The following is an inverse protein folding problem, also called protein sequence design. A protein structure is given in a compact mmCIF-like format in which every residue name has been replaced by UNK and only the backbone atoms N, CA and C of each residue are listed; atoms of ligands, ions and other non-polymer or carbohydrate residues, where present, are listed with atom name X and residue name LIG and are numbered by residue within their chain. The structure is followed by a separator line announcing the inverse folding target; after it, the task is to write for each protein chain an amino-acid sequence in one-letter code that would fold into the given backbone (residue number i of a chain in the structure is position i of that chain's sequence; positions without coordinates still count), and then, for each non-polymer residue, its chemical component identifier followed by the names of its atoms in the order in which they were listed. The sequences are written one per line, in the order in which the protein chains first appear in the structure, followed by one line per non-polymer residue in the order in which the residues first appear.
data_IF_015329711755
#
_entry.id   IF_015329711755
#
_cell.length_a   1.000
_cell.length_b   1.000
_cell.length_c   1.000
_cell.angle_alpha   90.00
_cell.angle_beta   90.00
_cell.angle_gamma   90.00
#
_symmetry.space_group_name_H-M   'P 1'
#
loop_
_entity.id
_entity.type
_entity.pdbx_description
1 polymer ?
#
# COMPACT_ATOMS: atom_id res chain seq x y z
N UNK A 1 36.57 -1.15 4.96
CA UNK A 1 35.88 -0.69 3.24
C UNK A 1 35.99 0.45 3.10
N UNK A 2 35.59 0.66 2.24
CA UNK A 2 34.88 2.15 1.71
C UNK A 2 33.60 2.46 1.21
N UNK A 3 33.02 3.24 1.11
CA UNK A 3 31.87 3.27 0.78
C UNK A 3 31.13 2.86 0.19
N UNK A 4 31.35 2.72 -1.13
CA UNK A 4 31.24 2.00 -2.38
C UNK A 4 31.49 0.80 -1.95
N UNK A 5 32.26 -0.07 -1.14
CA UNK A 5 32.36 -1.38 -1.15
C UNK A 5 30.84 -1.96 -0.21
N UNK A 6 31.14 -1.38 0.82
CA UNK A 6 30.01 -1.52 1.71
C UNK A 6 28.58 -1.55 1.13
N UNK A 7 28.30 -0.10 0.47
CA UNK A 7 27.61 -0.24 -0.57
C UNK A 7 27.12 -1.59 -1.39
N UNK A 8 28.12 -2.35 -2.44
CA UNK A 8 28.29 -3.68 -3.07
C UNK A 8 28.07 -4.58 -2.19
N UNK A 9 28.74 -4.11 -1.17
CA UNK A 9 28.26 -5.93 -0.23
C UNK A 9 26.73 -5.86 0.53
N UNK A 10 26.18 -4.30 0.67
CA UNK A 10 24.66 -4.27 1.14
C UNK A 10 23.61 -4.79 0.13
N UNK A 11 24.20 -4.25 -0.82
CA UNK A 11 23.57 -4.56 -2.62
C UNK A 11 23.12 -6.18 -2.28
N UNK A 12 24.22 -6.79 -2.68
CA UNK A 12 24.44 -8.68 -2.58
C UNK A 12 23.70 -8.76 -1.39
N UNK A 13 24.42 -9.02 -0.29
CA UNK A 13 23.52 -9.01 1.00
C UNK A 13 21.81 -9.21 0.85
N UNK A 14 20.83 -8.18 -0.03
CA UNK A 14 19.48 -7.91 -0.03
C UNK A 14 19.19 -8.81 -1.40
N UNK A 15 19.92 -8.45 -2.44
CA UNK A 15 19.89 -9.87 -3.53
C UNK A 15 19.61 -11.38 -2.99
N UNK A 16 20.77 -11.77 -2.00
CA UNK A 16 20.90 -13.18 -1.54
C UNK A 16 19.92 -13.88 -0.96
N UNK A 17 18.98 -12.40 -0.14
CA UNK A 17 17.83 -12.68 0.85
C UNK A 17 16.81 -13.09 -0.09
N UNK A 18 16.64 -12.08 -1.58
CA UNK A 18 15.50 -12.18 -2.11
C UNK A 18 15.48 -13.55 -3.00
N UNK A 19 17.06 -14.39 -3.39
CA UNK A 19 17.00 -15.54 -4.33
C UNK A 19 16.59 -16.28 -3.00
N UNK A 20 16.96 -16.38 -1.96
CA UNK A 20 16.62 -17.10 -1.17
C UNK A 20 15.35 -17.54 -0.40
N UNK A 21 14.55 -16.57 -0.53
CA UNK A 21 13.09 -16.26 -0.52
C UNK A 21 12.21 -17.14 -2.37
N UNK A 22 13.09 -16.16 -3.22
CA UNK A 22 12.56 -17.08 -4.48
C UNK A 22 12.51 -18.77 -4.49
N UNK A 23 13.56 -19.08 -3.97
CA UNK A 23 13.87 -20.60 -3.99
C UNK A 23 13.18 -21.02 -2.66
N UNK A 24 12.83 -20.92 -1.97
CA UNK A 24 11.85 -21.31 -1.20
C UNK A 24 10.52 -21.09 -1.50
N UNK A 25 10.33 -20.01 -2.31
CA UNK A 25 8.57 -20.28 -3.02
C UNK A 25 8.58 -21.57 -4.17
N UNK A 26 10.00 -21.38 -4.68
CA UNK A 26 9.96 -22.82 -5.85
C UNK A 26 9.80 -24.38 -5.17
N UNK A 27 10.07 -24.04 -4.33
CA UNK A 27 9.95 -25.26 -3.44
C UNK A 27 8.41 -25.81 -3.34
N UNK A 28 7.32 -25.01 -3.43
CA UNK A 28 5.71 -25.32 -2.81
C UNK A 28 5.70 -25.35 -3.81
N UNK A 29 4.20 -26.14 -3.95
CA UNK A 29 3.53 -26.26 -4.62
C UNK A 29 2.39 -25.06 -5.55
N UNK A 30 2.27 -25.46 -6.48
CA UNK A 30 1.12 -23.96 -7.96
C UNK A 30 0.16 -23.64 -6.81
N UNK A 31 -0.48 -24.16 -5.83
CA UNK A 31 -1.43 -23.35 -5.23
C UNK A 31 -0.88 -22.44 -3.89
N UNK A 32 -0.06 -23.07 -3.52
CA UNK A 32 0.72 -22.54 -2.23
C UNK A 32 1.20 -21.35 -2.53
N UNK A 33 2.09 -21.60 -4.07
CA UNK A 33 2.35 -20.28 -4.51
C UNK A 33 1.58 -19.20 -5.15
N UNK A 34 0.32 -19.30 -5.43
CA UNK A 34 -0.65 -18.96 -5.69
C UNK A 34 -1.28 -17.99 -4.09
N UNK A 35 -0.78 -19.13 -3.23
CA UNK A 35 -1.39 -18.39 -1.51
C UNK A 35 -0.84 -17.12 -1.32
N UNK A 36 0.60 -17.62 -1.92
CA UNK A 36 1.99 -16.44 -1.59
C UNK A 36 1.78 -15.37 -2.21
N UNK A 37 0.89 -15.03 -3.25
CA UNK A 37 1.16 -14.15 -4.19
C UNK A 37 1.22 -12.73 -3.83
N UNK A 38 0.73 -12.45 -2.69
CA UNK A 38 0.84 -11.27 -2.06
C UNK A 38 2.11 -10.92 -1.12
N UNK A 39 2.31 -11.88 -0.78
CA UNK A 39 3.82 -11.98 -0.02
C UNK A 39 5.21 -11.75 -1.01
N UNK A 40 4.88 -12.59 -2.11
CA UNK A 40 5.68 -12.61 -3.43
C UNK A 40 6.40 -11.26 -3.83
N UNK A 41 5.20 -10.45 -4.30
CA UNK A 41 4.87 -9.09 -4.38
C UNK A 41 5.87 -8.34 -3.99
N UNK A 42 5.28 -7.92 -2.46
CA UNK A 42 5.74 -7.14 -1.90
C UNK A 42 7.07 -7.51 -1.59
N UNK A 43 7.47 -8.69 -1.56
CA UNK A 43 9.62 -9.07 -1.69
C UNK A 43 9.70 -8.39 -2.43
N UNK A 44 9.23 -8.36 -3.91
CA UNK A 44 9.81 -7.79 -4.79
C UNK A 44 10.23 -5.99 -4.72
N UNK A 45 9.12 -5.86 -4.37
CA UNK A 45 8.60 -3.96 -4.31
C UNK A 45 9.87 -3.95 -3.14
N UNK A 46 10.10 -4.68 -2.26
CA UNK A 46 10.55 -4.03 -1.15
C UNK A 46 12.42 -4.19 -1.73
N UNK A 47 12.67 -4.88 -2.51
CA UNK A 47 13.54 -5.45 -2.77
C UNK A 47 14.26 -4.25 -3.78
N UNK A 48 13.04 -4.10 -5.00
CA UNK A 48 13.55 -2.67 -5.78
C UNK A 48 13.53 -1.23 -5.16
N UNK A 49 12.72 -1.52 -3.91
CA UNK A 49 12.72 -0.10 -3.16
C UNK A 49 14.12 0.30 -2.73
N UNK A 50 14.26 -0.67 -1.99
CA UNK A 50 15.47 -0.90 -1.33
C UNK A 50 17.15 -0.43 -1.89
N UNK A 51 16.93 -1.21 -2.98
CA UNK A 51 17.82 -0.94 -4.00
C UNK A 51 18.12 0.88 -5.22
N UNK A 52 17.14 1.22 -5.07
CA UNK A 52 16.74 2.96 -5.19
C UNK A 52 17.23 3.23 -3.81
N UNK A 53 16.92 3.11 -2.83
CA UNK A 53 17.52 3.85 -1.50
C UNK A 53 18.97 3.63 -1.64
N UNK A 54 19.22 2.61 -1.39
CA UNK A 54 20.69 2.59 -0.98
C UNK A 54 21.91 3.07 -1.71
N UNK A 55 21.93 3.59 -2.58
CA UNK A 55 22.47 4.84 -3.21
C UNK A 55 22.80 6.10 -2.30
N UNK A 56 21.69 5.87 -1.70
CA UNK A 56 21.71 7.61 -0.88
C UNK A 56 22.16 7.25 0.70
N UNK A 57 22.47 6.10 1.24
CA UNK A 57 22.99 6.04 2.57
C UNK A 57 24.01 5.82 2.42
N UNK A 58 24.57 6.50 3.74
CA UNK A 58 25.44 6.76 4.48
C UNK A 58 26.02 5.98 4.95
N UNK A 59 27.69 5.97 5.31
CA UNK A 59 28.39 4.36 5.54
C UNK A 59 27.97 3.78 7.06
N UNK A 60 27.51 4.93 7.35
CA UNK A 60 27.43 4.29 9.05
C UNK A 60 25.82 3.66 9.28
N UNK A 61 24.64 3.68 8.52
CA UNK A 61 23.87 3.24 8.26
C UNK A 61 23.81 2.06 7.54
N UNK A 62 24.78 1.66 6.44
CA UNK A 62 25.11 0.57 5.77
C UNK A 62 25.66 -0.67 6.78
N UNK A 63 26.92 0.11 7.44
CA UNK A 63 27.30 -0.80 8.91
C UNK A 63 26.40 -0.97 9.50
N UNK A 64 25.19 -0.65 9.93
CA UNK A 64 24.34 -1.09 10.81
C UNK A 64 23.52 -1.94 9.94
N UNK A 65 23.27 -1.64 9.05
CA UNK A 65 21.97 -3.16 8.28
C UNK A 65 22.74 -3.70 8.30
N UNK A 66 23.97 -4.17 8.03
CA UNK A 66 24.74 -5.31 7.36
C UNK A 66 25.45 -6.04 8.76
N UNK A 67 25.10 -5.79 10.21
CA UNK A 67 25.44 -5.67 11.28
C UNK A 67 24.26 -6.88 11.79
N UNK A 68 23.37 -6.31 11.13
CA UNK A 68 22.03 -7.01 11.71
C UNK A 68 21.86 -9.05 11.17
N UNK A 69 21.89 -9.37 12.10
CA UNK A 69 21.84 -11.18 12.53
C UNK A 69 20.29 -11.37 11.28
N UNK A 70 19.62 -10.72 11.00
CA UNK A 70 18.51 -11.19 10.52
C UNK A 70 18.02 -10.84 8.99
N UNK A 71 16.70 -11.35 8.57
CA UNK A 71 16.71 -11.25 6.99
C UNK A 71 16.02 -9.69 6.71
N UNK A 72 16.85 -8.33 6.07
CA UNK A 72 16.38 -7.30 6.62
C UNK A 72 14.38 -7.35 5.57
N UNK A 73 15.02 -8.10 4.06
CA UNK A 73 13.37 -7.82 3.79
C UNK A 73 12.35 -8.89 4.39
N UNK A 74 12.07 -9.39 4.87
CA UNK A 74 11.80 -10.67 5.78
C UNK A 74 11.05 -9.66 6.81
N UNK A 75 12.08 -9.35 7.75
CA UNK A 75 11.48 -8.57 8.72
C UNK A 75 10.74 -7.16 8.05
N UNK A 76 11.07 -6.26 7.55
CA UNK A 76 10.18 -4.91 7.26
C UNK A 76 8.66 -5.85 5.95
N UNK A 77 8.87 -7.04 5.56
CA UNK A 77 7.43 -7.31 5.22
C UNK A 77 7.20 -7.99 6.20
N UNK A 78 6.85 -8.41 7.17
CA UNK A 78 6.01 -8.78 8.75
C UNK A 78 5.92 -7.20 9.07
N UNK A 79 6.87 -5.90 9.42
CA UNK A 79 6.53 -5.17 9.50
C UNK A 79 5.06 -4.21 9.09
N UNK A 80 5.16 -4.35 7.75
CA UNK A 80 4.65 -3.97 7.10
C UNK A 80 3.05 -4.76 7.16
N UNK A 81 2.99 -5.69 7.54
CA UNK A 81 1.45 -6.93 7.23
C UNK A 81 1.12 -6.61 8.77
N UNK A 82 2.05 -5.88 9.46
CA UNK A 82 1.67 -5.25 11.11
C UNK A 82 0.79 -3.70 10.34
N UNK A 83 0.62 -2.99 9.47
CA UNK A 83 0.38 -1.65 9.85
C UNK A 83 -1.13 -2.22 9.32
N UNK A 84 -2.00 -1.51 10.06
CA UNK A 84 -3.77 -1.21 9.89
C UNK A 84 -3.91 -0.45 8.54
N UNK A 85 -4.40 -1.50 7.51
CA UNK A 85 -5.16 -0.11 6.60
C UNK A 85 -5.29 0.68 6.81
N UNK A 86 -5.05 2.56 7.19
CA UNK A 86 -6.08 3.39 6.86
C UNK A 86 -6.87 3.88 6.16
N UNK A 87 -6.81 3.22 5.19
CA UNK A 87 -7.93 3.14 4.26
C UNK A 87 -9.02 2.37 4.28
N UNK A 88 -8.91 1.52 4.84
CA UNK A 88 -10.41 0.52 5.34
C UNK A 88 -11.53 1.75 6.65
N UNK A 89 -10.70 2.10 7.28
CA UNK A 89 -11.44 3.12 8.71
C UNK A 89 -11.96 4.44 8.02
N UNK A 90 -11.37 4.59 6.71
CA UNK A 90 -12.11 5.81 5.69
C UNK A 90 -13.33 5.24 5.22
N UNK A 91 -12.85 4.08 4.30
CA UNK A 91 -14.20 3.71 3.83
C UNK A 91 -15.08 3.24 4.36
N UNK A 92 -14.96 2.40 5.91
CA UNK A 92 -15.86 2.23 6.77
C UNK A 92 -16.86 3.76 6.82
N UNK A 93 -16.26 4.71 7.51
CA UNK A 93 -17.23 5.95 7.78
C UNK A 93 -17.94 6.51 6.83
N UNK A 94 -17.58 6.66 5.40
CA UNK A 94 -18.04 6.65 4.60
C UNK A 94 -19.17 5.95 3.82
N UNK A 95 -19.06 4.68 3.82
CA UNK A 95 -19.63 3.85 3.25
C UNK A 95 -21.05 3.60 4.05
N UNK A 96 -20.82 3.49 5.93
CA UNK A 96 -21.78 4.24 7.14
C UNK A 96 -22.54 5.17 6.68
N UNK A 97 -22.40 6.18 6.26
CA UNK A 97 -23.21 7.49 5.93
C UNK A 97 -23.61 7.63 4.62
N UNK A 98 -23.17 6.96 3.46
CA UNK A 98 -24.05 6.26 2.51
C UNK A 98 -24.57 5.42 2.43
N UNK A 99 -25.12 4.56 3.47
CA UNK A 99 -26.33 3.57 3.73
C UNK A 99 -27.26 4.30 4.75
N UNK A 100 -26.72 4.62 5.54
CA UNK A 100 -28.09 5.89 6.07
C UNK A 100 -28.75 7.12 5.20
N UNK A 101 -27.71 7.90 4.22
CA UNK A 101 -28.64 8.66 3.11
C UNK A 101 -29.24 7.76 2.43
N UNK A 102 -28.95 6.56 2.07
CA UNK A 102 -29.92 5.68 1.19
C UNK A 102 -31.12 5.41 1.92
N UNK A 103 -31.11 4.94 3.26
CA UNK A 103 -31.99 4.59 4.18
C UNK A 103 -33.50 5.68 4.08
N UNK A 104 -32.82 6.93 4.35
CA UNK A 104 -33.76 7.99 4.30
C UNK A 104 -34.08 8.56 2.94
N UNK A 105 -33.76 8.22 1.84
CA UNK A 105 -34.03 8.44 0.35
C UNK A 105 -35.25 7.13 0.08
N UNK A 106 -35.42 5.62 1.23
CA UNK A 106 -36.05 4.57 0.84
C UNK A 106 -37.33 5.15 1.94
N UNK A 107 -37.51 6.30 2.38
CA UNK A 107 -38.80 6.73 3.06
C UNK A 107 -39.78 7.55 2.31
N UNK A 108 -40.76 7.09 2.10
CA UNK A 108 -41.70 7.61 1.37
C UNK A 108 -42.67 9.02 1.80
N UNK A 109 -42.16 9.60 2.93
CA UNK A 109 -42.72 10.65 3.24
C UNK A 109 -42.07 12.00 3.08
N UNK A 110 -40.75 11.94 2.60
CA UNK A 110 -40.60 13.41 2.30
C UNK A 110 -40.38 13.79 0.59
N UNK A 111 -41.69 13.66 0.51
CA UNK A 111 -42.37 14.29 -1.40
C UNK A 111 -42.68 16.17 -0.85
N UNK A 112 -41.52 16.47 -0.36
CA UNK A 112 -41.77 18.34 -0.52
C UNK A 112 -42.25 18.29 -1.25
N UNK A 113 -43.78 18.91 -2.14
CA UNK A 113 -44.27 19.76 -3.08
C UNK A 113 -43.35 21.13 -3.54
N UNK A 114 -42.67 21.18 -4.55
CA UNK A 114 -42.07 22.05 -5.47
C UNK A 114 -43.26 22.87 -5.67
N UNK A 115 -43.21 23.93 -5.34
CA UNK A 115 -44.29 24.57 -5.73
C UNK A 115 -43.60 25.48 -6.37
N UNK A 116 -43.75 25.55 -7.95
CA UNK A 116 -42.99 26.18 -8.99
C UNK A 116 -43.95 27.76 -8.92
N UNK A 117 -42.89 28.64 -8.58
CA UNK A 117 -43.69 30.02 -8.70
C UNK A 117 -43.72 30.58 -9.98
N UNK A 118 -44.76 30.54 -10.53
CA UNK A 118 -44.72 30.91 -11.81
C UNK A 118 -44.48 33.08 -11.60
N UNK A 119 -43.48 33.05 -11.93
CA UNK A 119 -43.25 34.41 -12.20
C UNK A 119 -42.98 34.84 -13.08
N UNK A 120 -43.77 34.90 -13.89
CA UNK A 120 -43.63 36.07 -15.05
C UNK A 120 -42.93 37.34 -15.11
N UNK A 121 -42.20 37.43 -15.83
CA UNK A 121 -41.64 38.34 -16.49
C UNK A 121 -41.05 39.01 -17.56
N UNK A 122 -41.30 39.10 -18.41
CA UNK A 122 -41.76 39.32 -20.46
C UNK A 122 -40.54 40.30 -20.48
N UNK A 123 -39.56 40.00 -21.65
CA UNK A 123 -38.60 40.68 -22.77
C UNK A 123 -38.61 41.72 -22.15
N UNK A 124 -36.77 42.70 -22.93
CA UNK A 124 -35.97 41.87 -24.14
C UNK A 124 -34.91 42.76 -23.31
N UNK A 125 -33.48 42.64 -24.13
CA UNK A 125 -32.57 43.57 -23.89
C UNK A 125 -32.21 43.33 -25.80
N UNK A 126 -31.87 44.30 -26.70
CA UNK A 126 -31.06 44.93 -27.58
C UNK A 126 -31.05 46.12 -27.99
#
# INVERSE_FOLDING_TARGET
MDENGLRDLLSKRLYIELQLFRDSMLQKGKEDIFKSSYEIEIYVNLYEIFMMHVENLDSDTMRKLLSLSFWILEHIYQEWLSREDGFFDELREYACGELEALSEMGNPEHKEEVKVKHGTGIDKAA
#
